data_IF_918130716797
#
_entry.id   IF_918130716797
#
_cell.length_a   1.000
_cell.length_b   1.000
_cell.length_c   1.000
_cell.angle_alpha   90.00
_cell.angle_beta   90.00
_cell.angle_gamma   90.00
#
_symmetry.space_group_name_H-M   'P 1'
#
loop_
_entity.id
_entity.type
_entity.pdbx_description
1 polymer ?
#
# COMPACT_ATOMS: atom_id res chain seq x y z
N UNK A 1 19.56 -17.19 -7.46
CA UNK A 1 20.33 -16.65 -6.34
C UNK A 1 19.69 -17.72 -5.31
N UNK A 2 18.65 -17.45 -5.51
CA UNK A 2 18.06 -18.05 -4.04
C UNK A 2 17.69 -19.82 -4.07
N UNK A 3 17.09 -20.06 -4.74
CA UNK A 3 17.64 -21.83 -4.96
C UNK A 3 19.12 -22.44 -4.54
N UNK A 4 20.35 -21.49 -4.90
CA UNK A 4 21.69 -22.18 -4.92
C UNK A 4 21.90 -21.92 -2.96
N UNK A 5 21.58 -20.64 -2.40
CA UNK A 5 21.85 -20.57 -0.88
C UNK A 5 20.85 -21.92 -0.20
N UNK A 6 19.82 -21.83 -0.62
CA UNK A 6 18.65 -23.28 -0.09
C UNK A 6 19.52 -24.82 -0.41
N UNK A 7 20.42 -24.75 -1.25
CA UNK A 7 20.94 -25.94 -1.44
C UNK A 7 22.10 -25.88 -0.95
N UNK A 8 22.94 -24.75 -0.33
CA UNK A 8 24.16 -24.94 -0.10
C UNK A 8 23.86 -25.10 1.69
N UNK A 9 22.65 -24.25 2.42
CA UNK A 9 22.10 -24.82 3.73
C UNK A 9 21.30 -26.00 3.92
N UNK A 10 21.12 -26.95 3.01
CA UNK A 10 20.50 -28.04 3.10
C UNK A 10 21.59 -29.49 3.13
N UNK A 11 22.66 -28.77 2.21
CA UNK A 11 24.10 -29.70 2.09
C UNK A 11 24.75 -29.61 3.34
N UNK A 12 24.88 -28.61 4.45
CA UNK A 12 25.80 -28.02 5.58
C UNK A 12 24.97 -28.82 6.70
N UNK A 13 23.44 -29.22 6.51
CA UNK A 13 22.88 -29.95 7.51
C UNK A 13 23.58 -31.33 7.64
N UNK A 14 23.82 -31.98 6.84
CA UNK A 14 23.77 -33.85 6.36
C UNK A 14 25.77 -34.11 7.12
N UNK A 15 26.51 -32.79 7.43
CA UNK A 15 27.40 -33.33 7.60
C UNK A 15 27.47 -32.80 9.17
N UNK A 16 26.91 -33.64 9.83
CA UNK A 16 26.95 -33.22 11.87
C UNK A 16 26.56 -32.13 12.37
N UNK A 17 26.88 -31.10 11.92
CA UNK A 17 26.60 -29.82 12.95
C UNK A 17 25.56 -29.48 13.12
N UNK A 18 25.31 -29.01 14.82
CA UNK A 18 24.23 -29.05 15.20
C UNK A 18 23.41 -28.18 14.97
N UNK A 19 22.11 -28.88 14.39
CA UNK A 19 20.83 -27.71 14.03
C UNK A 19 20.99 -26.60 14.09
N UNK A 20 20.72 -25.91 13.71
CA UNK A 20 21.26 -24.06 13.58
C UNK A 20 19.13 -23.57 13.85
N UNK A 21 19.17 -23.65 15.03
CA UNK A 21 17.81 -22.84 15.65
C UNK A 21 17.75 -21.52 15.77
N UNK A 22 18.76 -20.92 15.83
CA UNK A 22 19.07 -19.49 16.77
C UNK A 22 19.13 -18.09 15.42
N UNK A 23 19.55 -18.78 14.10
CA UNK A 23 19.26 -17.44 13.27
C UNK A 23 18.21 -17.67 12.91
N UNK A 24 17.51 -19.13 12.50
CA UNK A 24 16.21 -18.56 11.66
C UNK A 24 15.52 -18.13 12.98
N UNK A 25 15.11 -18.40 14.56
CA UNK A 25 14.60 -17.71 15.20
C UNK A 25 14.85 -15.88 15.02
N UNK A 26 16.54 -15.66 15.12
CA UNK A 26 16.85 -14.43 14.41
C UNK A 26 16.53 -13.41 13.59
N UNK A 27 16.15 -14.43 12.33
CA UNK A 27 15.59 -13.40 11.43
C UNK A 27 14.23 -13.49 11.07
N UNK A 28 13.29 -14.71 12.00
CA UNK A 28 11.66 -14.32 12.25
C UNK A 28 11.78 -13.10 13.18
N UNK A 29 12.52 -13.12 14.11
CA UNK A 29 11.59 -11.81 15.16
C UNK A 29 12.63 -10.56 14.40
N UNK A 30 13.41 -10.61 13.59
CA UNK A 30 13.74 -9.63 12.59
C UNK A 30 12.50 -9.42 11.49
N UNK A 31 12.19 -10.17 10.67
CA UNK A 31 10.72 -9.91 9.50
C UNK A 31 9.56 -9.42 10.47
N UNK A 32 9.52 -10.07 11.98
CA UNK A 32 7.80 -9.76 12.31
C UNK A 32 8.34 -8.00 12.79
N UNK A 33 9.59 -8.01 13.33
CA UNK A 33 9.69 -5.99 13.47
C UNK A 33 9.80 -5.28 12.26
N UNK A 34 10.64 -5.48 11.57
CA UNK A 34 10.31 -4.95 9.89
C UNK A 34 8.82 -4.60 9.32
N UNK A 35 8.14 -5.91 9.61
CA UNK A 35 6.80 -5.83 9.52
C UNK A 35 5.93 -5.12 10.30
N UNK A 36 6.13 -4.96 11.66
CA UNK A 36 5.50 -4.16 12.65
C UNK A 36 5.92 -2.65 12.12
N UNK A 37 6.64 -1.98 11.38
CA UNK A 37 7.23 -0.95 11.28
C UNK A 37 6.59 -0.52 10.48
N UNK A 38 6.29 -1.33 9.16
CA UNK A 38 5.97 -1.01 7.73
C UNK A 38 4.54 -1.16 8.77
N UNK A 39 3.98 -1.66 8.95
CA UNK A 39 2.23 -1.39 9.46
C UNK A 39 1.97 -0.05 10.38
N UNK A 40 2.98 0.12 10.71
CA UNK A 40 2.59 1.73 11.85
C UNK A 40 3.15 2.27 11.15
N UNK A 41 3.46 2.47 10.00
CA UNK A 41 4.33 3.78 9.33
C UNK A 41 3.28 3.98 7.72
N UNK A 42 2.91 3.19 7.57
CA UNK A 42 1.97 2.48 6.19
C UNK A 42 0.57 2.51 6.05
N UNK A 43 -0.10 1.64 6.80
CA UNK A 43 -0.90 0.89 7.31
C UNK A 43 -1.40 2.06 8.15
N UNK A 44 -1.40 2.91 8.60
CA UNK A 44 -1.79 3.52 9.91
C UNK A 44 -3.04 4.23 9.26
N UNK A 45 -4.20 4.10 9.71
CA UNK A 45 -5.64 4.71 9.27
C UNK A 45 -4.95 6.27 9.56
N UNK A 46 -5.40 7.04 8.02
CA UNK A 46 -5.52 8.08 8.67
C UNK A 46 -6.26 9.05 9.61
N UNK A 47 -6.28 9.83 10.58
CA UNK A 47 -7.14 10.60 11.44
C UNK A 47 -7.97 10.39 11.52
N UNK A 48 -9.48 9.98 12.31
CA UNK A 48 -10.65 10.10 12.63
C UNK A 48 -11.22 11.32 11.40
N UNK A 49 -10.48 12.26 11.66
CA UNK A 49 -10.87 13.84 11.25
C UNK A 49 -10.80 13.88 9.69
N UNK A 50 -9.58 13.60 9.23
CA UNK A 50 -9.53 13.15 7.89
C UNK A 50 -9.92 11.96 7.09
N UNK A 51 -10.55 11.42 8.03
CA UNK A 51 -11.86 9.72 7.72
C UNK A 51 -12.97 10.76 7.24
N UNK A 52 -13.20 11.44 7.82
CA UNK A 52 -14.81 12.18 8.11
C UNK A 52 -14.96 12.89 6.73
N UNK A 53 -13.48 13.56 6.70
CA UNK A 53 -13.53 14.87 5.64
C UNK A 53 -13.96 13.77 4.24
N UNK A 54 -13.03 13.12 4.22
CA UNK A 54 -12.51 12.26 3.11
C UNK A 54 -13.94 11.92 2.63
N UNK A 55 -14.81 11.06 3.47
CA UNK A 55 -16.24 10.69 3.21
C UNK A 55 -16.81 12.07 2.41
N UNK A 56 -16.85 12.91 3.39
CA UNK A 56 -18.10 13.94 2.74
C UNK A 56 -17.70 14.36 1.55
N UNK A 57 -15.89 14.89 1.14
CA UNK A 57 -15.66 15.21 0.00
C UNK A 57 -16.09 13.82 -1.22
N UNK A 58 -16.03 12.62 -0.99
CA UNK A 58 -16.37 11.75 -1.89
C UNK A 58 -17.89 11.76 -1.67
N UNK A 59 -18.72 12.55 -1.13
CA UNK A 59 -19.88 12.32 -1.63
C UNK A 59 -20.32 13.29 -2.56
N UNK A 60 -19.32 14.61 -2.24
CA UNK A 60 -19.81 15.47 -2.96
C UNK A 60 -19.17 15.34 -4.68
N UNK A 61 -17.78 14.49 -4.79
CA UNK A 61 -17.69 14.60 -5.70
C UNK A 61 -18.71 13.54 -6.24
N UNK A 62 -19.08 12.46 -5.79
CA UNK A 62 -19.98 11.29 -6.63
C UNK A 62 -21.52 12.27 -6.75
N UNK A 63 -21.70 13.14 -6.08
CA UNK A 63 -23.11 14.33 -6.38
C UNK A 63 -22.91 14.85 -7.92
N UNK A 64 -21.26 15.46 -7.69
CA UNK A 64 -21.01 16.25 -8.64
C UNK A 64 -20.75 14.99 -10.07
N UNK A 65 -19.96 14.29 -10.13
CA UNK A 65 -19.98 13.38 -11.44
C UNK A 65 -21.69 12.67 -11.79
N UNK A 66 -22.45 12.68 -10.93
CA UNK A 66 -23.76 12.40 -10.83
C UNK A 66 -24.53 13.28 -11.88
N UNK A 67 -24.66 14.74 -11.28
CA UNK A 67 -24.98 15.96 -12.39
C UNK A 67 -24.47 16.33 -13.54
N UNK A 68 -22.96 16.06 -13.87
CA UNK A 68 -21.76 15.85 -15.07
C UNK A 68 -22.46 14.75 -15.92
N UNK A 69 -23.12 13.85 -15.33
CA UNK A 69 -23.50 12.79 -16.34
C UNK A 69 -24.80 13.10 -16.92
N UNK A 70 -25.77 13.35 -16.18
CA UNK A 70 -27.18 13.73 -16.30
C UNK A 70 -27.29 14.76 -17.39
N UNK A 71 -26.21 15.82 -17.51
CA UNK A 71 -25.93 16.97 -18.36
C UNK A 71 -25.51 16.85 -19.53
N UNK A 72 -24.57 15.25 -19.69
CA UNK A 72 -23.67 14.84 -20.85
C UNK A 72 -22.82 16.09 -20.94
N UNK A 73 -21.81 16.29 -19.23
CA UNK A 73 -20.81 17.37 -19.39
C UNK A 73 -19.68 16.63 -18.71
N UNK A 74 -18.65 16.96 -19.14
CA UNK A 74 -17.08 16.65 -18.69
C UNK A 74 -16.26 17.68 -18.27
N UNK A 75 -15.94 16.99 -16.95
CA UNK A 75 -14.77 17.82 -16.26
C UNK A 75 -13.66 17.38 -16.73
N UNK A 76 -13.01 18.02 -17.05
CA UNK A 76 -11.38 18.23 -17.73
C UNK A 76 -10.49 19.30 -16.62
N UNK A 77 -9.11 18.23 -16.05
CA UNK A 77 -8.21 19.21 -15.55
C UNK A 77 -7.25 19.81 -16.69
N UNK A 78 -6.93 20.96 -16.22
CA UNK A 78 -6.34 21.59 -17.49
C UNK A 78 -4.50 21.82 -16.74
N UNK A 79 -3.61 21.27 -17.42
CA UNK A 79 -1.95 20.78 -16.80
C UNK A 79 -1.61 22.02 -16.24
N UNK A 80 -2.08 23.05 -16.00
CA UNK A 80 -1.51 24.11 -15.70
C UNK A 80 -1.72 25.02 -15.12
N UNK A 81 -2.82 25.47 -14.47
CA UNK A 81 -3.41 26.48 -13.65
C UNK A 81 -4.64 25.84 -12.79
N UNK A 82 -4.52 24.54 -12.36
CA UNK A 82 -5.35 24.17 -11.54
C UNK A 82 -7.22 24.52 -12.10
N UNK A 83 -7.28 25.07 -12.81
CA UNK A 83 -8.60 24.95 -13.71
C UNK A 83 -9.45 24.15 -14.22
N UNK A 84 -10.33 24.21 -13.84
CA UNK A 84 -11.07 22.58 -14.62
C UNK A 84 -12.24 23.40 -16.26
N UNK A 85 -12.35 22.42 -16.78
CA UNK A 85 -13.06 23.28 -17.75
C UNK A 85 -14.23 22.40 -17.88
N UNK A 86 -15.29 22.59 -17.99
CA UNK A 86 -16.69 22.08 -18.18
C UNK A 86 -17.01 22.05 -19.74
N UNK A 87 -16.39 21.56 -20.53
CA UNK A 87 -17.14 20.98 -21.64
C UNK A 87 -18.82 20.05 -21.58
N UNK A 88 -19.16 20.14 -23.21
CA UNK A 88 -20.32 19.07 -23.54
C UNK A 88 -19.37 18.01 -24.28
N UNK A 89 -20.64 16.66 -23.45
CA UNK A 89 -19.68 15.40 -24.06
C UNK A 89 -20.39 15.04 -25.97
#
# INVERSE_FOLDING_TARGET
>A
MLNKIKNTLVNATRDGYPSIPKTTTMYKSYEDRLRTCLTLEYMKPLPLMNQLRARRELKWIKSIRRKLKKHKLILRQTDKSGVFHIGRR
#
